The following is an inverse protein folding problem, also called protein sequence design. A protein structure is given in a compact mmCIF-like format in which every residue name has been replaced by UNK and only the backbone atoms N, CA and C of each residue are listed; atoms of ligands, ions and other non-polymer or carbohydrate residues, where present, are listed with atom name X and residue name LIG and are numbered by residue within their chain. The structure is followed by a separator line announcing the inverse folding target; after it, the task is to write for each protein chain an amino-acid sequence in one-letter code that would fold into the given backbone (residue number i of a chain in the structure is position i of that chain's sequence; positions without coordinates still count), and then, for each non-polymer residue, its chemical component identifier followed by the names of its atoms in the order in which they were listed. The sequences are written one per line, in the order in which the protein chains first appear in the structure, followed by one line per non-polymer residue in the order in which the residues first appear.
data_IF_091043348611
#
_entry.id   IF_091043348611
#
_cell.length_a   1.000
_cell.length_b   1.000
_cell.length_c   1.000
_cell.angle_alpha   90.00
_cell.angle_beta   90.00
_cell.angle_gamma   90.00
#
_symmetry.space_group_name_H-M   'P 1'
#
loop_
_entity.id
_entity.type
_entity.pdbx_description
1 polymer ?
#
# COMPACT_ATOMS: atom_id res chain seq x y z
N UNK A 1 -22.93 1.70 2.39
CA UNK A 1 -23.29 2.75 1.50
C UNK A 1 -22.91 4.39 2.57
N UNK A 2 -23.42 4.43 3.69
CA UNK A 2 -22.62 6.05 4.12
C UNK A 2 -21.36 6.03 3.85
N UNK A 3 -20.63 4.84 4.02
CA UNK A 3 -19.21 5.17 3.89
C UNK A 3 -18.65 5.54 2.31
N UNK A 4 -19.42 5.31 1.63
CA UNK A 4 -19.02 4.97 0.45
C UNK A 4 -19.13 6.84 -0.52
N UNK A 5 -19.95 7.04 0.10
CA UNK A 5 -21.08 8.82 0.15
C UNK A 5 -19.67 9.69 0.82
N UNK A 6 -19.34 9.27 2.30
CA UNK A 6 -18.38 9.84 2.69
C UNK A 6 -16.86 10.53 2.02
N UNK A 7 -16.45 9.22 0.56
CA UNK A 7 -15.41 9.56 -0.34
C UNK A 7 -15.80 10.13 -1.26
N UNK A 8 -17.47 10.76 -1.29
CA UNK A 8 -18.34 11.85 -2.69
C UNK A 8 -18.06 10.80 -3.75
N UNK A 9 -18.38 9.45 -3.46
CA UNK A 9 -18.62 8.36 -4.53
C UNK A 9 -20.06 8.24 -4.33
N UNK A 10 -20.86 8.93 -5.39
CA UNK A 10 -22.13 9.02 -6.06
C UNK A 10 -22.39 7.53 -5.91
N UNK A 11 -23.54 7.10 -5.34
CA UNK A 11 -24.35 5.68 -6.01
C UNK A 11 -25.74 5.47 -5.33
N UNK A 12 -25.85 5.03 -6.56
CA UNK A 12 -27.25 4.11 -6.82
C UNK A 12 -27.19 3.11 -5.73
N UNK A 13 -27.59 2.65 -4.84
CA UNK A 13 -27.97 1.70 -3.93
C UNK A 13 -27.71 0.47 -4.78
N UNK A 14 -28.61 0.21 -5.67
CA UNK A 14 -29.01 -0.33 -6.94
C UNK A 14 -28.18 -0.85 -7.72
N UNK A 15 -26.95 -0.31 -8.29
CA UNK A 15 -26.01 -0.27 -8.80
C UNK A 15 -25.31 -1.92 -8.64
N UNK A 16 -25.37 -2.24 -9.61
CA UNK A 16 -24.71 -4.01 -9.66
C UNK A 16 -23.09 -3.69 -9.03
N UNK A 17 -22.29 -2.80 -9.34
CA UNK A 17 -21.10 -2.27 -8.98
C UNK A 17 -20.78 -2.12 -7.42
N UNK A 18 -21.70 -1.47 -6.99
CA UNK A 18 -22.11 -1.25 -5.31
C UNK A 18 -22.28 -2.81 -4.95
N UNK A 19 -22.96 -3.42 -5.18
CA UNK A 19 -22.80 -4.59 -4.77
C UNK A 19 -21.48 -5.41 -4.63
N UNK A 20 -21.28 -5.35 -6.16
CA UNK A 20 -19.30 -5.47 -6.18
C UNK A 20 -18.68 -5.45 -4.88
N UNK A 21 -18.38 -4.13 -5.03
CA UNK A 21 -17.66 -3.49 -3.87
C UNK A 21 -17.97 -4.08 -2.52
N UNK A 22 -19.46 -4.28 -1.91
CA UNK A 22 -19.98 -4.49 -1.05
C UNK A 22 -19.64 -6.37 -0.66
N UNK A 23 -19.83 -6.76 -1.54
CA UNK A 23 -19.05 -8.55 -1.08
C UNK A 23 -17.54 -8.48 -1.57
N UNK A 24 -16.87 -7.93 -2.33
CA UNK A 24 -15.20 -7.73 -2.32
C UNK A 24 -14.58 -7.24 -0.86
N UNK A 25 -15.59 -6.49 -0.24
CA UNK A 25 -15.25 -6.43 1.10
C UNK A 25 -15.56 -6.70 2.56
N UNK A 26 -16.28 -7.36 1.99
CA UNK A 26 -16.92 -9.08 3.11
C UNK A 26 -15.70 -9.85 2.78
N UNK A 27 -15.69 -10.45 1.58
CA UNK A 27 -14.78 -11.70 1.22
C UNK A 27 -13.37 -10.66 2.25
N UNK A 28 -12.87 -9.92 1.83
CA UNK A 28 -11.75 -9.35 2.46
C UNK A 28 -11.81 -9.98 3.39
N UNK A 29 -12.65 -9.35 4.64
CA UNK A 29 -12.76 -8.62 5.89
C UNK A 29 -13.08 -10.23 6.62
N UNK A 30 -13.52 -11.17 5.88
CA UNK A 30 -13.35 -12.87 6.25
C UNK A 30 -11.87 -13.12 6.07
N UNK A 31 -11.22 -12.81 5.33
CA UNK A 31 -9.79 -13.11 5.05
C UNK A 31 -8.67 -12.43 6.20
N UNK A 32 -9.12 -11.31 6.72
CA UNK A 32 -8.64 -10.71 7.80
C UNK A 32 -8.09 -9.10 7.51
N UNK A 33 -8.96 -8.76 6.80
CA UNK A 33 -8.94 -7.27 6.44
C UNK A 33 -9.59 -6.59 7.16
N UNK A 34 -9.71 -5.85 8.19
CA UNK A 34 -10.43 -4.85 8.82
C UNK A 34 -10.20 -3.23 8.08
N UNK A 35 -11.26 -2.69 7.40
CA UNK A 35 -10.99 -1.36 7.39
C UNK A 35 -11.77 -0.20 7.77
N UNK A 36 -11.92 -0.94 9.36
CA UNK A 36 -12.16 0.31 10.42
C UNK A 36 -10.84 0.76 10.49
N UNK A 37 -10.58 1.97 10.42
CA UNK A 37 -9.79 2.70 11.01
C UNK A 37 -8.70 2.38 9.23
N UNK A 38 -9.02 2.04 8.29
CA UNK A 38 -7.94 2.13 7.19
C UNK A 38 -8.98 2.58 6.37
N UNK A 39 -9.36 3.88 6.29
CA UNK A 39 -10.04 4.46 5.22
C UNK A 39 -9.58 4.69 4.04
N UNK A 40 -7.75 5.28 4.21
CA UNK A 40 -7.21 5.31 2.29
C UNK A 40 -7.75 3.68 1.92
N UNK A 41 -6.94 2.73 2.69
CA UNK A 41 -7.17 1.25 1.72
C UNK A 41 -8.57 0.95 1.40
N UNK A 42 -9.40 1.62 2.13
CA UNK A 42 -11.10 1.37 1.64
C UNK A 42 -11.46 2.20 -0.02
N UNK A 43 -10.83 2.96 0.47
CA UNK A 43 -11.16 4.58 -0.73
C UNK A 43 -10.39 3.91 -2.06
N UNK A 44 -9.09 3.46 -1.99
CA UNK A 44 -8.42 2.86 -3.10
C UNK A 44 -9.24 1.56 -3.88
N UNK A 45 -9.33 0.38 -2.92
CA UNK A 45 -10.38 -0.62 -2.85
C UNK A 45 -11.47 -0.28 -4.08
N UNK A 46 -12.28 0.57 -3.24
CA UNK A 46 -13.51 0.82 -4.27
C UNK A 46 -13.79 1.75 -5.31
N UNK A 47 -12.46 2.79 -5.56
CA UNK A 47 -12.37 3.41 -6.89
C UNK A 47 -11.36 2.27 -7.93
N UNK A 48 -11.23 1.48 -7.35
CA UNK A 48 -10.41 0.17 -8.11
C UNK A 48 -11.43 -0.42 -8.71
N UNK A 49 -12.46 -1.04 -7.92
CA UNK A 49 -13.81 -1.77 -8.73
C UNK A 49 -14.21 -0.62 -9.50
N UNK A 50 -14.67 0.46 -9.34
CA UNK A 50 -15.75 1.48 -9.77
C UNK A 50 -14.63 1.74 -11.67
N UNK A 51 -13.30 1.51 -11.57
CA UNK A 51 -12.68 1.99 -12.70
C UNK A 51 -12.21 3.03 -12.66
N UNK A 52 -12.71 3.68 -11.82
CA UNK A 52 -11.56 5.35 -11.30
C UNK A 52 -10.28 5.86 -10.84
N UNK A 53 -9.77 4.23 -10.35
CA UNK A 53 -8.16 4.24 -9.89
C UNK A 53 -7.24 4.26 -11.12
N UNK A 54 -6.42 5.23 -11.67
CA UNK A 54 -5.39 5.15 -12.44
C UNK A 54 -4.74 3.66 -12.01
N UNK A 55 -3.60 3.23 -12.83
CA UNK A 55 -2.99 3.10 -12.57
C UNK A 55 -1.54 3.43 -12.24
N UNK A 56 -0.72 3.12 -10.61
CA UNK A 56 0.67 4.28 -10.90
C UNK A 56 1.75 3.49 -10.70
N UNK A 57 1.60 2.67 -9.90
CA UNK A 57 2.85 2.02 -9.52
C UNK A 57 2.68 0.53 -9.97
N UNK A 58 3.40 0.03 -10.89
CA UNK A 58 3.45 -1.36 -11.74
C UNK A 58 4.39 -1.74 -11.04
N UNK A 59 4.39 -2.86 -9.87
CA UNK A 59 5.46 -3.88 -9.16
C UNK A 59 5.78 -5.08 -10.13
N UNK A 60 7.22 -4.98 -10.96
CA UNK A 60 7.38 -5.88 -11.64
C UNK A 60 8.27 -7.28 -10.32
N UNK A 61 9.02 -6.92 -9.36
CA UNK A 61 9.77 -7.74 -8.19
C UNK A 61 10.15 -6.72 -7.24
N UNK A 62 9.86 -8.02 -6.15
CA UNK A 62 10.45 -7.18 -4.45
C UNK A 62 10.83 -8.61 -4.16
N UNK A 63 12.73 -8.07 -3.33
CA UNK A 63 12.45 -9.19 -2.64
C UNK A 63 13.28 -7.99 -1.05
N UNK A 64 13.40 -9.16 0.00
CA UNK A 64 13.81 -8.69 0.70
C UNK A 64 15.08 -9.88 1.42
N UNK A 65 16.19 -9.62 1.92
CA UNK A 65 17.19 -10.61 2.73
C UNK A 65 18.03 -10.09 3.86
N UNK A 66 17.69 -11.44 4.82
CA UNK A 66 18.49 -11.21 5.78
C UNK A 66 19.26 -12.04 6.16
N UNK A 67 20.72 -11.37 6.71
CA UNK A 67 21.37 -11.95 6.70
C UNK A 67 22.03 -11.98 7.84
N UNK A 68 22.55 -12.95 8.71
CA UNK A 68 23.29 -12.83 9.84
C UNK A 68 24.58 -13.68 10.02
N UNK A 69 25.62 -12.81 9.84
CA UNK A 69 27.26 -13.10 10.18
C UNK A 69 27.49 -12.51 11.12
N UNK A 70 28.39 -11.79 11.42
CA UNK A 70 28.81 -11.10 13.06
C UNK A 70 27.74 -9.77 13.23
N UNK A 71 26.85 -9.48 12.04
CA UNK A 71 25.96 -8.40 12.40
C UNK A 71 25.25 -8.91 11.74
N UNK A 72 24.01 -8.64 12.39
CA UNK A 72 21.83 -8.87 11.56
C UNK A 72 22.30 -7.86 10.53
N UNK A 73 21.95 -8.13 9.41
CA UNK A 73 21.92 -7.02 8.14
C UNK A 73 20.57 -7.64 7.00
N UNK A 74 19.54 -6.80 7.14
CA UNK A 74 18.52 -6.52 6.19
C UNK A 74 18.76 -6.08 5.01
N UNK A 75 18.49 -6.24 3.96
CA UNK A 75 18.00 -5.86 2.86
C UNK A 75 17.17 -5.92 2.15
N UNK A 76 16.78 -4.69 1.00
CA UNK A 76 15.70 -4.83 0.38
C UNK A 76 15.86 -4.39 -1.25
N UNK A 77 15.48 -4.72 -2.39
CA UNK A 77 14.95 -4.61 -3.83
C UNK A 77 13.32 -4.30 -4.02
N UNK A 78 13.53 -3.35 -4.77
CA UNK A 78 12.00 -3.55 -4.98
C UNK A 78 12.19 -2.65 -6.50
N UNK A 79 11.11 -3.32 -7.85
CA UNK A 79 11.67 -3.04 -8.96
C UNK A 79 10.14 -2.67 -9.63
N UNK A 80 10.12 -1.41 -10.60
CA UNK A 80 9.02 -0.43 -10.60
C UNK A 80 9.45 -0.54 -12.22
N UNK A 81 7.72 -0.62 -12.90
CA UNK A 81 7.57 -0.24 -14.13
C UNK A 81 6.89 1.03 -14.45
N UNK A 82 7.39 2.08 -14.62
CA UNK A 82 6.78 3.32 -14.62
C UNK A 82 7.31 3.75 -15.94
N UNK A 83 6.18 4.05 -16.91
CA UNK A 83 6.43 4.38 -18.38
C UNK A 83 7.16 3.33 -19.05
N UNK A 84 7.11 2.14 -19.58
CA UNK A 84 7.82 1.22 -19.64
C UNK A 84 8.96 1.18 -19.20
N UNK A 85 9.72 1.79 -18.19
CA UNK A 85 11.32 2.01 -17.89
C UNK A 85 10.71 0.73 -16.39
N UNK A 86 12.00 0.01 -16.59
CA UNK A 86 12.77 -0.27 -14.96
C UNK A 86 12.73 0.33 -14.28
N UNK A 87 12.49 0.46 -12.94
CA UNK A 87 13.20 1.46 -11.90
C UNK A 87 13.65 0.23 -10.81
N UNK A 88 15.06 0.10 -10.66
CA UNK A 88 15.96 -0.78 -9.35
C UNK A 88 15.91 0.38 -8.63
N UNK A 89 14.67 -0.06 -6.30
CA UNK A 89 15.33 0.72 -5.85
C UNK A 89 15.53 -0.49 -4.60
N UNK A 90 16.73 0.01 -4.24
CA UNK A 90 17.35 -0.63 -2.86
C UNK A 90 17.35 -0.30 -1.56
N UNK A 91 17.37 -0.94 -0.76
CA UNK A 91 17.89 -0.03 0.51
C UNK A 91 17.89 -1.22 1.97
N UNK A 92 18.75 -0.74 2.73
CA UNK A 92 18.94 -1.52 4.32
C UNK A 92 18.08 -0.81 5.26
N UNK A 93 17.88 -1.89 6.24
CA UNK A 93 16.91 -1.12 7.16
C UNK A 93 17.00 -2.66 8.52
N UNK A 94 16.85 -1.61 9.57
CA UNK A 94 16.92 -2.98 10.84
C UNK A 94 15.60 -4.23 10.97
N UNK A 95 15.14 -3.99 9.84
CA UNK A 95 14.19 -5.63 9.63
C UNK A 95 13.85 -5.31 8.52
N UNK A 96 12.62 -6.73 8.16
CA UNK A 96 12.13 -6.63 6.05
C UNK A 96 11.03 -4.97 6.03
N UNK A 97 10.71 -4.76 6.91
CA UNK A 97 9.54 -3.61 6.78
C UNK A 97 10.40 -2.23 6.76
N UNK A 98 11.20 -2.18 7.88
CA UNK A 98 11.98 -0.81 7.71
C UNK A 98 13.23 -0.77 6.11
N UNK A 99 13.34 -1.91 5.89
CA UNK A 99 14.64 -1.98 5.04
C UNK A 99 13.50 -2.24 3.36
N UNK A 100 12.27 -2.48 2.93
CA UNK A 100 11.32 -1.73 1.91
C UNK A 100 11.20 -0.74 2.00
N UNK A 101 11.06 -0.15 3.08
CA UNK A 101 10.37 1.70 3.19
C UNK A 101 11.63 2.38 2.76
N UNK A 102 12.85 1.86 3.27
CA UNK A 102 13.98 2.79 2.68
C UNK A 102 14.41 2.33 1.57
N UNK A 103 14.17 1.11 1.00
CA UNK A 103 14.30 1.05 -0.92
C UNK A 103 13.79 1.92 -1.42
N UNK A 104 12.32 2.18 -1.16
CA UNK A 104 11.54 3.12 -1.98
C UNK A 104 11.92 4.63 -1.44
N UNK A 105 11.99 4.93 -0.24
CA UNK A 105 12.03 6.26 0.52
C UNK A 105 13.62 6.67 -0.18
N UNK A 106 14.06 6.31 -0.12
CA UNK A 106 16.12 6.47 -0.39
C UNK A 106 16.57 6.71 -2.23
N UNK A 107 14.85 6.17 -2.81
CA UNK A 107 15.34 6.17 -4.21
C UNK A 107 13.86 6.85 -5.22
N UNK A 108 13.10 7.74 -4.19
CA UNK A 108 12.48 8.71 -4.51
C UNK A 108 12.77 9.19 -5.97
N UNK A 109 13.76 9.78 -5.95
CA UNK A 109 14.59 10.68 -6.63
C UNK A 109 14.66 9.83 -8.30
N UNK A 110 14.75 8.17 -8.30
CA UNK A 110 14.57 7.63 -9.71
C UNK A 110 13.12 7.11 -10.30
N UNK A 111 12.62 7.46 -9.41
CA UNK A 111 10.46 7.50 -9.89
C UNK A 111 10.55 9.03 -10.13
N UNK A 112 11.33 9.64 -11.20
CA UNK A 112 10.85 10.92 -11.43
C UNK A 112 9.57 11.21 -11.50
N UNK A 113 9.03 10.79 -12.34
CA UNK A 113 7.36 10.90 -12.42
C UNK A 113 6.92 11.31 -11.57
N UNK A 114 7.09 10.81 -10.47
CA UNK A 114 5.91 10.98 -9.15
C UNK A 114 6.92 11.40 -8.01
N UNK A 115 8.42 11.61 -8.40
CA UNK A 115 9.36 12.19 -7.08
C UNK A 115 8.20 13.36 -6.04
N UNK A 116 8.18 14.25 -6.68
CA UNK A 116 6.90 15.54 -6.34
C UNK A 116 6.09 15.03 -5.32
N UNK A 117 5.31 13.89 -5.95
CA UNK A 117 4.09 13.53 -4.52
C UNK A 117 4.87 13.02 -3.94
N UNK A 118 6.35 12.28 -3.49
CA UNK A 118 6.73 11.52 -2.47
C UNK A 118 7.55 11.94 -1.71
N UNK A 119 7.98 13.39 -2.10
CA UNK A 119 9.08 13.85 -1.48
C UNK A 119 8.86 14.56 -0.01
N UNK A 120 7.88 14.74 0.26
CA UNK A 120 7.20 14.95 1.69
C UNK A 120 6.34 13.91 2.62
N UNK A 121 6.45 12.85 1.75
CA UNK A 121 5.41 11.79 2.34
C UNK A 121 6.56 11.39 3.78
N UNK A 122 5.88 10.91 5.07
CA UNK A 122 6.28 10.28 6.25
C UNK A 122 5.39 8.92 6.40
N UNK A 123 6.01 8.44 6.58
CA UNK A 123 5.42 6.61 7.54
C UNK A 123 5.74 7.23 9.22
N UNK A 124 4.58 7.65 10.04
CA UNK A 124 4.39 7.81 10.97
C UNK A 124 4.38 6.62 12.37
N UNK A 125 3.50 5.66 11.25
CA UNK A 125 3.44 4.66 12.62
C UNK A 125 3.08 2.93 11.67
N UNK A 126 3.65 2.40 12.37
CA UNK A 126 3.03 0.74 11.62
C UNK A 126 2.78 -0.60 12.73
N UNK A 127 2.16 -0.99 12.67
CA UNK A 127 1.47 -1.99 13.20
C UNK A 127 1.25 -3.49 12.76
N UNK A 128 2.05 -4.52 13.46
CA UNK A 128 1.59 -5.90 13.04
C UNK A 128 0.73 -6.69 14.05
N UNK A 129 -0.22 -7.55 13.81
CA UNK A 129 -1.04 -8.30 14.24
C UNK A 129 -1.39 -9.33 13.37
N UNK A 130 -0.81 -10.28 14.50
CA UNK A 130 -1.08 -11.86 14.03
C UNK A 130 -2.48 -12.59 14.46
N UNK A 131 -3.40 -12.44 13.50
CA UNK A 131 -4.77 -13.05 13.79
C UNK A 131 -5.60 -14.40 13.81
N UNK A 132 -4.54 -15.61 13.51
CA UNK A 132 -5.05 -16.85 14.22
C UNK A 132 -3.74 -17.44 14.72
N UNK A 133 -3.30 -18.05 15.44
CA UNK A 133 -2.37 -18.75 15.69
C UNK A 133 -2.31 -20.38 15.47
N UNK A 134 -1.22 -20.80 14.94
CA UNK A 134 -0.55 -22.08 14.16
C UNK A 134 0.22 -22.03 12.92
N UNK A 135 0.22 -22.53 12.21
CA UNK A 135 1.42 -23.01 10.91
C UNK A 135 1.10 -22.15 10.13
N UNK A 136 -0.49 -21.55 9.59
CA UNK A 136 -1.11 -20.96 8.42
C UNK A 136 -1.16 -18.86 9.00
N UNK A 137 -0.81 -18.96 10.09
CA UNK A 137 -1.06 -17.45 11.02
C UNK A 137 -0.78 -16.24 9.99
N UNK A 138 -2.53 -15.99 9.74
CA UNK A 138 -2.77 -14.69 9.23
C UNK A 138 -2.07 -13.51 9.74
N UNK A 139 -1.33 -12.24 8.83
CA UNK A 139 -0.81 -11.47 9.55
C UNK A 139 -1.34 -9.72 8.57
N UNK A 140 -1.67 -9.01 9.48
CA UNK A 140 -2.13 -7.55 9.39
C UNK A 140 -1.22 -6.91 9.67
N UNK A 141 -0.45 -6.05 8.61
CA UNK A 141 -0.15 -4.82 8.82
C UNK A 141 -1.08 -3.46 8.41
N UNK A 142 -0.78 -2.45 9.21
CA UNK A 142 -1.18 -1.29 9.32
C UNK A 142 -0.05 -0.04 9.22
N UNK A 143 -0.34 0.40 8.28
CA UNK A 143 0.42 1.79 8.21
C UNK A 143 -0.09 3.24 8.52
N UNK A 144 0.39 3.93 8.82
CA UNK A 144 0.11 5.52 9.03
C UNK A 144 0.82 6.31 8.64
N UNK A 145 0.58 7.14 7.73
CA UNK A 145 1.45 7.90 6.90
C UNK A 145 0.64 9.78 6.41
N UNK A 146 1.61 10.34 6.58
CA UNK A 146 1.60 11.77 6.48
C UNK A 146 2.35 12.44 5.52
N UNK A 147 1.41 13.96 5.59
CA UNK A 147 2.33 14.87 4.46
C UNK A 147 2.51 15.91 5.20
N UNK A 148 3.12 17.16 4.10
CA UNK A 148 3.09 18.82 4.42
C UNK A 148 1.70 19.26 4.83
N UNK A 149 0.72 18.44 4.52
CA UNK A 149 -0.88 18.73 4.86
C UNK A 149 -1.14 19.07 6.39
N UNK A 150 -0.47 17.91 7.15
CA UNK A 150 -0.60 17.25 8.70
C UNK A 150 -1.48 16.27 8.37
N UNK A 151 -2.63 16.05 7.30
CA UNK A 151 -3.73 15.34 7.71
C UNK A 151 -3.18 13.91 7.61
N UNK A 152 -3.62 12.87 8.39
CA UNK A 152 -2.94 11.36 8.27
C UNK A 152 -4.15 10.52 7.24
N UNK A 153 -3.21 9.44 6.84
CA UNK A 153 -4.19 8.27 6.16
C UNK A 153 -3.95 6.83 6.62
N UNK A 154 -4.24 5.88 7.05
CA UNK A 154 -3.98 4.76 7.20
C UNK A 154 -4.53 3.65 5.92
N UNK A 155 -3.48 2.93 5.76
CA UNK A 155 -3.23 1.84 4.74
C UNK A 155 -3.33 0.13 5.76
N UNK A 156 -3.90 -0.55 4.96
CA UNK A 156 -3.65 -2.20 5.50
C UNK A 156 -3.29 -3.20 4.48
N UNK A 157 -2.90 -4.16 4.45
CA UNK A 157 -2.34 -5.40 3.88
C UNK A 157 -2.72 -6.50 4.87
N UNK A 158 -2.93 -7.39 4.58
CA UNK A 158 -3.30 -8.73 4.99
C UNK A 158 -2.73 -9.94 4.18
N UNK A 159 -2.08 -11.16 4.44
CA UNK A 159 -0.97 -12.09 4.33
C UNK A 159 -0.47 -13.09 5.23
N UNK A 160 -0.35 -14.22 4.97
CA UNK A 160 0.32 -15.27 5.65
C UNK A 160 1.41 -14.94 5.73
N UNK A 161 2.36 -14.55 4.84
CA UNK A 161 4.22 -13.64 4.73
C UNK A 161 3.43 -12.65 5.29
N UNK A 162 4.36 -11.55 6.45
CA UNK A 162 4.83 -10.44 6.56
C UNK A 162 5.29 -9.65 6.12
N UNK A 163 5.88 -10.08 4.54
CA UNK A 163 6.77 -9.02 3.95
C UNK A 163 5.49 -8.71 2.97
N UNK A 164 4.73 -9.86 2.43
CA UNK A 164 3.97 -9.31 1.53
C UNK A 164 3.07 -8.10 2.39
N UNK A 165 2.11 -8.54 3.43
CA UNK A 165 1.41 -7.63 3.90
C UNK A 165 2.07 -6.37 3.99
N UNK A 166 3.10 -6.31 4.45
CA UNK A 166 3.77 -4.78 4.52
C UNK A 166 3.82 -4.33 3.18
N UNK A 167 4.23 -4.67 2.43
CA UNK A 167 4.23 -4.51 0.85
C UNK A 167 3.50 -4.06 0.40
N UNK A 168 1.92 -4.57 0.69
CA UNK A 168 0.71 -4.26 0.42
C UNK A 168 -0.17 -2.76 0.85
N UNK A 169 0.78 -2.66 2.21
CA UNK A 169 0.81 -1.56 3.18
C UNK A 169 0.93 -0.50 2.38
N UNK A 170 2.17 -0.67 2.55
CA UNK A 170 2.91 0.38 1.49
C UNK A 170 2.71 0.85 0.46
N UNK A 171 2.37 0.21 -0.77
CA UNK A 171 2.51 0.56 -1.97
C UNK A 171 1.08 0.97 -1.48
N UNK A 172 -0.54 0.63 -0.85
CA UNK A 172 -1.62 1.71 -0.60
C UNK A 172 -1.24 2.62 -0.05
N UNK A 173 0.12 3.18 0.49
CA UNK A 173 0.21 4.17 1.06
C UNK A 173 0.89 5.24 0.18
N UNK A 174 1.57 5.02 -0.60
CA UNK A 174 2.08 5.75 -1.73
C UNK A 174 0.89 5.87 -2.72
N UNK A 175 0.36 4.82 -3.24
CA UNK A 175 -0.91 4.71 -4.10
C UNK A 175 -1.79 5.85 -3.93
N UNK A 176 -2.00 5.74 -2.78
CA UNK A 176 -3.09 7.36 -1.73
C UNK A 176 -2.58 8.47 -2.03
N UNK A 177 -1.18 8.47 -1.62
CA UNK A 177 -1.02 10.14 -1.81
C UNK A 177 -0.91 10.38 -3.62
N UNK A 178 -0.59 9.73 -4.39
CA UNK A 178 -0.74 9.82 -5.92
C UNK A 178 -2.52 10.20 -6.67
N UNK A 179 -3.27 9.66 -6.08
CA UNK A 179 -4.42 9.47 -6.10
C UNK A 179 -4.81 10.56 -5.81
N UNK A 180 -4.82 10.72 -4.66
CA UNK A 180 -5.54 12.20 -3.67
C UNK A 180 -4.87 13.55 -4.29
N UNK A 181 -3.40 13.64 -4.90
CA UNK A 181 -3.12 14.68 -5.47
C UNK A 181 -3.22 14.65 -7.18
N UNK A 182 -4.36 13.90 -7.50
CA UNK A 182 -4.55 13.29 -9.37
C UNK A 182 -3.46 13.35 -10.08
N UNK A 183 -2.36 12.48 -9.26
CA UNK A 183 -0.58 12.32 -10.34
C UNK A 183 -1.25 11.89 -11.56
N UNK A 184 -0.26 11.55 -12.85
CA UNK A 184 -0.59 11.37 -13.58
C UNK A 184 -0.59 9.50 -13.99
N UNK A 185 -1.55 9.04 -14.73
CA UNK A 185 -1.16 7.61 -14.71
C UNK A 185 -0.15 6.94 -14.91
N UNK A 186 0.27 6.01 -14.72
CA UNK A 186 1.83 5.37 -15.66
C UNK A 186 1.28 4.74 -16.92
N UNK A 187 1.96 4.70 -17.92
CA UNK A 187 1.63 4.39 -18.99
C UNK A 187 2.60 3.44 -19.59
N UNK A 188 1.68 2.69 -20.38
CA UNK A 188 2.31 1.00 -21.08
C UNK A 188 2.65 1.49 -22.48
#
# INVERSE_FOLDING_TARGET
LSRLEKYGIEIDSQDAKVQKILDEVKDREFSGYSYDGADASFELLANRLLGKLPEYLKVKSYNVNVKKDNDLKTTAEVTFVIDGKEINCSGEGNGPVNALDNAIRSNFKKVEKYYKYFSDLKLLDYKVRILNTGTGATTRVSIESTDKTGKSWFTIGVSQNIIEASFKALIDSLEYKLFKEKAPANIH
#
